data_IF_992106967171
#
_entry.id   IF_992106967171
#
_cell.length_a   1.000
_cell.length_b   1.000
_cell.length_c   1.000
_cell.angle_alpha   90.00
_cell.angle_beta   90.00
_cell.angle_gamma   90.00
#
_symmetry.space_group_name_H-M   'P 1'
#
loop_
_entity.id
_entity.type
_entity.pdbx_description
1 polymer ?
#
# COMPACT_ATOMS: atom_id res chain seq x y z
N UNK A 1 -26.66 -24.79 -46.60
CA UNK A 1 -27.17 -23.84 -45.34
C UNK A 1 -27.01 -22.35 -45.62
N UNK A 2 -28.14 -21.71 -46.45
CA UNK A 2 -28.50 -20.39 -47.29
C UNK A 2 -28.59 -19.48 -45.99
N UNK A 3 -27.54 -18.87 -45.57
CA UNK A 3 -27.79 -17.67 -44.62
C UNK A 3 -28.80 -16.73 -45.42
N UNK A 4 -30.46 -16.51 -45.14
CA UNK A 4 -31.09 -15.23 -45.77
C UNK A 4 -30.62 -14.04 -44.82
N UNK A 5 -29.79 -13.81 -45.53
CA UNK A 5 -29.51 -12.30 -45.04
C UNK A 5 -30.03 -11.23 -44.90
N UNK A 6 -31.32 -11.50 -45.67
CA UNK A 6 -32.53 -10.14 -45.78
C UNK A 6 -33.13 -10.44 -44.77
N UNK A 7 -33.33 -11.78 -43.97
CA UNK A 7 -34.29 -12.03 -42.84
C UNK A 7 -33.92 -10.93 -41.78
N UNK A 8 -35.10 -10.32 -41.71
CA UNK A 8 -34.84 -9.25 -40.25
C UNK A 8 -34.62 -9.76 -39.01
N UNK A 9 -35.07 -11.06 -38.47
CA UNK A 9 -34.51 -11.53 -37.42
C UNK A 9 -33.09 -11.87 -37.59
N UNK A 10 -32.35 -12.48 -38.69
CA UNK A 10 -31.46 -13.00 -39.25
C UNK A 10 -30.05 -11.38 -38.76
N UNK A 11 -30.73 -10.61 -39.18
CA UNK A 11 -29.95 -9.17 -39.04
C UNK A 11 -29.89 -9.15 -37.78
N UNK A 12 -30.98 -8.74 -37.13
CA UNK A 12 -30.78 -8.48 -35.33
C UNK A 12 -30.18 -9.28 -34.58
N UNK A 13 -30.19 -10.56 -34.99
CA UNK A 13 -29.17 -11.27 -34.30
C UNK A 13 -27.66 -11.41 -34.33
N UNK A 14 -27.15 -10.80 -35.69
CA UNK A 14 -25.61 -10.67 -36.20
C UNK A 14 -25.50 -9.46 -35.26
N UNK A 15 -26.24 -8.20 -35.23
CA UNK A 15 -26.26 -7.11 -34.92
C UNK A 15 -26.02 -7.25 -33.08
N UNK A 16 -27.15 -7.66 -32.30
CA UNK A 16 -27.40 -8.23 -31.06
C UNK A 16 -25.91 -8.78 -30.99
N UNK A 17 -25.92 -10.17 -31.23
CA UNK A 17 -24.41 -10.71 -31.10
C UNK A 17 -23.22 -9.96 -31.18
N UNK A 18 -22.77 -9.24 -31.76
CA UNK A 18 -21.79 -8.20 -32.25
C UNK A 18 -21.58 -7.41 -31.13
N UNK A 19 -22.50 -6.51 -30.41
CA UNK A 19 -22.99 -5.82 -29.32
C UNK A 19 -22.77 -6.38 -28.00
N UNK A 20 -23.06 -7.84 -27.91
CA UNK A 20 -23.01 -8.78 -26.75
C UNK A 20 -21.67 -8.92 -26.67
N UNK A 21 -20.82 -8.84 -27.68
CA UNK A 21 -19.58 -9.44 -27.92
C UNK A 21 -18.83 -8.11 -27.46
N UNK A 22 -19.09 -7.00 -27.34
CA UNK A 22 -17.82 -5.61 -27.76
C UNK A 22 -18.59 -5.24 -26.29
N UNK A 23 -19.47 -5.36 -25.61
CA UNK A 23 -20.23 -4.63 -24.45
C UNK A 23 -19.89 -5.63 -23.34
N UNK A 24 -19.46 -7.22 -23.42
CA UNK A 24 -18.63 -8.57 -22.72
C UNK A 24 -17.02 -7.63 -22.53
N UNK A 25 -16.43 -8.00 -23.58
CA UNK A 25 -14.88 -7.09 -23.60
C UNK A 25 -14.97 -5.89 -23.07
N UNK A 26 -15.52 -4.77 -23.42
CA UNK A 26 -15.42 -3.53 -22.42
C UNK A 26 -15.90 -4.01 -21.23
N UNK A 27 -16.68 -4.77 -20.51
CA UNK A 27 -16.46 -4.99 -19.26
C UNK A 27 -15.42 -5.80 -18.64
N UNK A 28 -14.64 -6.78 -19.23
CA UNK A 28 -13.72 -7.44 -19.16
C UNK A 28 -12.76 -6.57 -18.36
N UNK A 29 -12.44 -5.60 -19.68
CA UNK A 29 -11.18 -4.83 -19.57
C UNK A 29 -11.46 -3.83 -18.31
N UNK A 30 -12.83 -3.17 -18.10
CA UNK A 30 -13.03 -2.75 -16.55
C UNK A 30 -12.99 -3.32 -15.47
N UNK A 31 -12.80 -4.31 -15.72
CA UNK A 31 -12.82 -5.57 -14.51
C UNK A 31 -11.30 -5.66 -14.28
N UNK A 32 -10.62 -5.75 -15.36
CA UNK A 32 -8.79 -6.02 -15.10
C UNK A 32 -8.47 -5.12 -14.52
N UNK A 33 -8.79 -3.37 -15.35
CA UNK A 33 -8.12 -2.31 -15.10
C UNK A 33 -8.62 -1.86 -13.36
N UNK A 34 -9.90 -2.39 -12.84
CA UNK A 34 -10.31 -1.53 -11.92
C UNK A 34 -9.47 -3.07 -10.86
N UNK A 35 -9.66 -4.11 -10.47
CA UNK A 35 -9.10 -5.20 -9.89
C UNK A 35 -7.31 -4.72 -10.22
N UNK A 36 -6.62 -4.46 -10.97
CA UNK A 36 -5.17 -3.90 -11.17
C UNK A 36 -5.07 -2.84 -9.92
N UNK A 37 -6.39 -2.02 -10.11
CA UNK A 37 -5.96 -0.64 -8.87
C UNK A 37 -5.93 -1.52 -7.85
N UNK A 38 -7.12 -2.39 -7.49
CA UNK A 38 -7.27 -2.49 -6.13
C UNK A 38 -6.02 -3.51 -5.56
N UNK A 39 -5.74 -4.33 -6.36
CA UNK A 39 -4.79 -4.91 -5.96
C UNK A 39 -3.34 -4.24 -5.67
N UNK A 40 -3.06 -3.22 -6.45
CA UNK A 40 -1.74 -2.13 -6.18
C UNK A 40 -2.14 -1.73 -4.99
N UNK A 41 -3.30 -0.91 -4.31
CA UNK A 41 -3.44 -0.21 -3.21
C UNK A 41 -3.50 -1.29 -2.49
N UNK A 42 -3.30 -2.84 -2.20
CA UNK A 42 -3.49 -3.75 -1.00
C UNK A 42 -1.96 -3.74 -0.80
N UNK A 43 -1.33 -4.18 -1.83
CA UNK A 43 -0.26 -4.37 -1.77
C UNK A 43 0.75 -3.13 -1.15
N UNK A 44 0.21 -1.57 -1.52
CA UNK A 44 1.07 -0.64 -1.25
C UNK A 44 0.10 -0.58 0.17
N UNK A 45 -0.65 -0.80 1.05
CA UNK A 45 -1.27 -0.73 1.78
C UNK A 45 -0.49 -1.79 3.00
N UNK A 46 -0.13 -2.84 2.66
CA UNK A 46 0.80 -4.11 3.54
C UNK A 46 1.96 -3.42 3.54
N UNK A 47 2.44 -2.70 2.24
CA UNK A 47 4.10 -2.50 2.45
C UNK A 47 4.12 -0.75 3.65
N UNK A 48 3.34 -0.39 3.38
CA UNK A 48 3.26 0.56 4.13
C UNK A 48 3.29 0.35 5.93
N UNK A 49 2.38 -0.47 6.13
CA UNK A 49 2.19 -1.32 7.08
C UNK A 49 3.31 -1.49 8.19
N UNK A 50 4.15 -2.51 6.68
CA UNK A 50 5.26 -3.18 7.31
C UNK A 50 6.25 -2.05 7.72
N UNK A 51 6.58 -1.33 6.88
CA UNK A 51 7.65 -0.23 6.83
C UNK A 51 7.54 0.24 8.12
N UNK A 52 6.21 0.89 8.10
CA UNK A 52 5.60 1.73 9.42
C UNK A 52 6.22 0.59 11.10
N UNK A 53 5.65 -0.68 11.19
CA UNK A 53 5.83 -1.56 12.04
C UNK A 53 7.71 -1.33 12.32
N UNK A 54 8.61 -1.91 11.25
CA UNK A 54 10.22 -1.79 11.41
C UNK A 54 10.75 -0.65 11.65
N UNK A 55 9.85 0.56 11.40
CA UNK A 55 10.17 2.08 11.75
C UNK A 55 10.05 2.02 13.35
N UNK A 56 8.93 1.59 13.76
CA UNK A 56 8.43 1.55 14.93
C UNK A 56 9.73 0.57 15.90
N UNK A 57 9.54 -0.41 15.76
CA UNK A 57 10.99 -1.53 16.12
C UNK A 57 12.52 -0.74 16.32
N UNK A 58 12.61 0.00 15.17
CA UNK A 58 13.90 0.85 15.43
C UNK A 58 13.96 1.62 15.73
N UNK A 59 13.07 2.41 15.84
CA UNK A 59 12.81 3.67 17.27
C UNK A 59 12.86 3.31 18.41
N UNK A 60 11.97 1.85 19.22
CA UNK A 60 12.30 1.41 20.12
C UNK A 60 13.78 0.65 20.52
N UNK A 61 14.03 0.08 19.59
CA UNK A 61 15.66 -0.06 19.86
C UNK A 61 16.62 1.20 19.86
N UNK A 62 16.33 1.95 19.07
CA UNK A 62 17.48 3.28 19.41
C UNK A 62 16.79 3.55 21.14
N UNK A 63 15.92 4.13 21.62
CA UNK A 63 15.58 4.02 23.06
C UNK A 63 16.16 3.40 23.82
N UNK A 64 16.00 1.64 23.43
CA UNK A 64 16.71 1.19 24.93
C UNK A 64 18.19 1.24 24.65
N UNK A 65 18.40 1.13 23.39
CA UNK A 65 20.08 1.50 23.25
C UNK A 65 20.42 2.98 24.41
N UNK A 66 19.73 3.59 24.05
CA UNK A 66 20.22 5.58 25.04
C UNK A 66 20.03 4.87 26.62
N UNK A 67 18.76 4.17 26.86
CA UNK A 67 18.75 4.13 27.99
C UNK A 67 20.14 3.21 28.83
N UNK A 68 20.89 2.23 27.96
CA UNK A 68 21.78 1.45 28.02
C UNK A 68 22.64 2.08 28.61
N UNK A 69 22.88 3.13 27.38
CA UNK A 69 24.53 4.14 27.41
C UNK A 69 24.62 5.17 28.50
N UNK A 70 22.87 5.93 29.15
CA UNK A 70 22.94 6.26 30.21
C UNK A 70 23.23 6.01 31.38
N UNK A 71 22.60 4.11 31.76
CA UNK A 71 22.95 3.18 32.96
C UNK A 71 25.08 2.72 33.00
N UNK A 72 25.12 2.74 31.46
CA UNK A 72 26.72 2.48 32.06
C UNK A 72 27.62 3.61 31.69
N UNK A 73 27.47 5.25 31.41
CA UNK A 73 27.86 6.40 31.21
C UNK A 73 27.95 7.75 31.01
N UNK A 74 26.59 7.27 31.65
CA UNK A 74 25.91 8.18 32.41
C UNK A 74 25.07 9.61 31.49
N UNK A 75 25.33 9.26 30.02
CA UNK A 75 25.10 9.99 28.76
C UNK A 75 24.10 9.11 28.07
N UNK A 76 23.23 9.16 27.00
CA UNK A 76 22.39 8.54 25.98
C UNK A 76 22.96 8.58 24.71
N UNK A 77 24.07 9.84 24.33
CA UNK A 77 24.41 9.97 23.16
C UNK A 77 23.49 10.04 22.10
N UNK A 78 22.12 10.15 22.43
CA UNK A 78 21.32 9.84 20.86
C UNK A 78 21.38 11.05 20.00
N UNK A 79 21.88 12.57 20.51
CA UNK A 79 22.02 13.59 19.42
C UNK A 79 23.53 13.39 18.71
N UNK A 80 24.28 13.01 19.29
CA UNK A 80 25.58 12.74 18.57
C UNK A 80 25.21 11.63 17.63
N UNK A 81 24.47 10.80 17.90
CA UNK A 81 24.89 9.70 17.02
C UNK A 81 23.82 10.21 15.78
N UNK A 82 22.74 10.91 16.27
CA UNK A 82 21.81 11.39 15.21
C UNK A 82 22.76 12.11 13.77
N UNK A 83 23.72 13.07 14.24
CA UNK A 83 23.89 14.21 13.92
C UNK A 83 25.29 13.56 12.90
N UNK A 84 25.96 12.12 13.30
CA UNK A 84 26.51 11.11 12.78
C UNK A 84 26.23 10.63 11.47
N UNK A 85 24.53 10.18 12.16
CA UNK A 85 23.90 9.77 10.49
C UNK A 85 23.25 10.46 9.77
N UNK A 86 23.30 12.14 10.02
CA UNK A 86 23.08 13.44 9.07
C UNK A 86 24.50 13.48 8.10
N UNK A 87 25.40 13.21 8.95
CA UNK A 87 26.66 13.46 8.34
C UNK A 87 26.94 11.90 7.05
N UNK A 88 26.32 11.36 7.44
CA UNK A 88 26.35 10.40 6.47
C UNK A 88 25.41 11.16 5.30
N UNK A 89 24.54 11.78 5.03
CA UNK A 89 23.80 12.02 3.94
C UNK A 89 22.50 11.37 3.98
N UNK A 90 22.12 11.09 5.17
CA UNK A 90 20.78 10.17 5.27
C UNK A 90 19.83 11.46 6.70
N UNK A 91 18.64 11.77 6.02
CA UNK A 91 18.02 12.71 6.84
C UNK A 91 16.82 12.10 7.40
N UNK A 92 16.17 12.60 8.89
CA UNK A 92 15.29 11.85 9.48
C UNK A 92 14.18 12.83 9.03
N UNK A 93 13.10 12.73 8.94
CA UNK A 93 12.12 14.11 8.40
C UNK A 93 11.07 14.10 9.70
N UNK A 94 11.21 13.38 11.08
CA UNK A 94 10.89 14.01 12.06
C UNK A 94 9.52 13.70 12.41
N UNK A 95 8.36 13.24 10.96
CA UNK A 95 6.92 12.63 11.19
C UNK A 95 6.94 11.72 12.11
N UNK A 96 7.89 10.99 12.04
CA UNK A 96 8.23 9.15 12.83
C UNK A 96 8.59 9.08 14.04
N UNK A 97 8.12 9.70 15.22
CA UNK A 97 7.93 9.63 16.52
C UNK A 97 7.78 7.70 17.34
N UNK A 98 8.09 7.67 18.22
CA UNK A 98 8.00 6.14 18.71
C UNK A 98 6.46 5.91 19.50
N UNK A 99 5.87 7.16 19.90
CA UNK A 99 4.50 7.47 20.43
C UNK A 99 3.76 7.28 18.61
N UNK A 100 4.15 8.82 17.56
CA UNK A 100 3.08 8.63 16.30
C UNK A 100 3.51 7.43 15.82
N UNK A 101 4.27 6.90 15.68
CA UNK A 101 4.76 5.22 14.90
C UNK A 101 3.78 4.40 15.62
N UNK A 102 3.43 3.91 16.95
CA UNK A 102 2.11 3.39 17.80
C UNK A 102 1.24 3.89 17.01
N UNK A 103 0.45 4.81 17.64
CA UNK A 103 -0.89 5.61 17.30
C UNK A 103 -1.33 5.11 15.57
N UNK A 104 -0.03 5.37 14.63
CA UNK A 104 -0.31 5.18 13.24
C UNK A 104 -0.84 3.20 12.99
N UNK A 105 0.14 2.60 13.36
CA UNK A 105 0.22 1.28 13.51
C UNK A 105 -1.29 0.57 14.32
N UNK A 106 -1.57 1.18 15.58
CA UNK A 106 -2.91 0.94 15.74
C UNK A 106 -4.54 1.00 15.09
N UNK A 107 -3.92 2.83 14.46
CA UNK A 107 -4.92 2.94 13.25
C UNK A 107 -5.48 2.13 12.15
N UNK A 108 -3.66 1.64 11.67
CA UNK A 108 -4.20 0.49 10.94
C UNK A 108 -4.88 -0.49 10.84
N UNK A 109 -4.34 -0.83 12.47
CA UNK A 109 -4.96 -2.05 12.52
C UNK A 109 -6.44 -2.47 13.02
N UNK A 110 -6.97 -1.37 13.32
CA UNK A 110 -8.72 -0.68 13.21
C UNK A 110 -9.08 -1.34 12.17
N UNK A 111 -8.74 -0.67 11.06
CA UNK A 111 -9.06 -0.04 9.87
C UNK A 111 -9.00 -2.25 8.94
N UNK A 112 -7.80 -2.53 9.19
CA UNK A 112 -7.60 -3.79 8.41
C UNK A 112 -9.22 -4.41 9.40
N UNK A 113 -9.34 -4.69 10.41
CA UNK A 113 -10.91 -5.17 11.08
C UNK A 113 -12.25 -5.07 10.52
N UNK A 114 -12.55 -3.58 10.06
CA UNK A 114 -13.55 -3.28 9.58
C UNK A 114 -13.60 -3.30 8.00
N UNK A 115 -12.47 -3.59 7.67
CA UNK A 115 -12.60 -4.20 5.93
C UNK A 115 -13.11 -5.61 5.67
#
# INVERSE_FOLDING_TARGET
>A
MHVQLQDAAVQAAIIGGLFTLTSAVIAAVAAAVIGKRFDNQRKLKFLLDRAVRDLAFALAVEDEHCAMHVQERGESFKKRIRDKVRESGLEWSGDFTPGRARHMIARYAQRSNAE
#
